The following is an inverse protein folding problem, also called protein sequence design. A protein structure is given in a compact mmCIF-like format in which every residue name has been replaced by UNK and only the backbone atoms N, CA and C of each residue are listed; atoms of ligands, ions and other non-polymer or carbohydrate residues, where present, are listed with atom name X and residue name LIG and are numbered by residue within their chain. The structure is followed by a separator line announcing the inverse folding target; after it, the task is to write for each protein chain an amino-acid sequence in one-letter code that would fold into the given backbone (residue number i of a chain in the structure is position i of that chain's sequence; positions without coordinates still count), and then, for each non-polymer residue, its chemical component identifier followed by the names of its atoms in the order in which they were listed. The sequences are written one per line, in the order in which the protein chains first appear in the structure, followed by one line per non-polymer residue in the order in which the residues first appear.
data_IF_006262500622
#
_entry.id   IF_006262500622
#
_cell.length_a   1.000
_cell.length_b   1.000
_cell.length_c   1.000
_cell.angle_alpha   90.00
_cell.angle_beta   90.00
_cell.angle_gamma   90.00
#
_symmetry.space_group_name_H-M   'P 1'
#
loop_
_entity.id
_entity.type
_entity.pdbx_description
1 polymer ?
#
# COMPACT_ATOMS: atom_id res chain seq x y z
N UNK A 1 1.23 2.63 -8.22
CA UNK A 1 1.41 3.94 -8.83
C UNK A 1 2.93 4.33 -8.48
N UNK A 2 3.78 3.44 -9.24
CA UNK A 2 5.74 3.74 -9.05
C UNK A 2 5.49 5.64 -9.44
N UNK A 3 4.79 6.32 -10.36
CA UNK A 3 5.13 7.45 -10.93
C UNK A 3 3.68 8.55 -11.00
N UNK A 4 2.89 8.40 -9.88
CA UNK A 4 2.06 9.18 -9.43
C UNK A 4 2.23 10.58 -9.56
N UNK A 5 1.35 11.28 -10.18
CA UNK A 5 1.75 12.68 -10.51
C UNK A 5 0.48 13.57 -10.11
N UNK A 6 -0.94 13.09 -10.72
CA UNK A 6 -2.38 13.56 -10.58
C UNK A 6 -2.91 13.15 -9.72
N UNK A 7 -3.75 14.33 -9.30
CA UNK A 7 -4.91 14.02 -8.11
C UNK A 7 -5.90 12.84 -8.55
N UNK A 8 -6.00 12.51 -9.96
CA UNK A 8 -6.80 11.70 -10.28
C UNK A 8 -6.06 10.47 -9.92
N UNK A 9 -4.55 10.24 -9.74
CA UNK A 9 -4.25 8.91 -9.27
C UNK A 9 -4.55 8.80 -8.51
N UNK A 10 -3.96 9.99 -6.94
CA UNK A 10 -3.97 10.01 -6.02
C UNK A 10 -5.94 9.17 -5.25
N UNK A 11 -6.90 9.94 -6.16
CA UNK A 11 -8.30 9.52 -6.12
C UNK A 11 -8.19 8.08 -5.97
N UNK A 12 -7.63 7.51 -7.03
CA UNK A 12 -7.44 5.74 -7.87
C UNK A 12 -7.03 5.18 -6.64
N UNK A 13 -5.71 5.57 -6.23
CA UNK A 13 -5.05 5.21 -4.63
C UNK A 13 -5.59 4.62 -3.53
N UNK A 14 -6.42 5.98 -3.28
CA UNK A 14 -7.64 5.98 -1.93
C UNK A 14 -8.79 5.22 -2.15
N UNK A 15 -9.11 4.92 -3.55
CA UNK A 15 -10.15 4.07 -3.42
C UNK A 15 -9.96 2.80 -3.56
N UNK A 16 -9.07 1.83 -4.37
CA UNK A 16 -8.27 1.13 -3.97
C UNK A 16 -7.86 0.38 -2.54
N UNK A 17 -7.58 1.33 -1.32
CA UNK A 17 -6.86 0.76 -0.51
C UNK A 17 -8.52 1.09 0.55
N UNK A 18 -9.57 1.75 -0.11
CA UNK A 18 -11.16 1.78 0.76
C UNK A 18 -11.63 0.47 0.11
N UNK A 19 -11.29 0.06 -0.90
CA UNK A 19 -11.66 -1.56 -1.41
C UNK A 19 -10.67 -2.62 -0.29
N UNK A 20 -10.17 -2.76 0.34
CA UNK A 20 -8.97 -3.51 0.92
C UNK A 20 -7.73 -3.75 -0.16
N UNK A 21 -7.08 -3.11 -0.90
CA UNK A 21 -6.06 -3.58 -1.72
C UNK A 21 -4.79 -2.80 -1.39
N UNK A 22 -4.20 -3.13 -0.78
CA UNK A 22 -2.79 -2.42 -0.68
C UNK A 22 -2.16 -2.09 -1.97
N UNK A 23 -2.07 -0.35 -1.40
CA UNK A 23 -1.65 0.07 -2.60
C UNK A 23 -0.07 0.75 -2.46
N UNK A 24 0.59 0.31 -3.25
CA UNK A 24 2.14 1.20 -3.47
C UNK A 24 2.28 2.30 -4.37
N UNK A 25 2.95 3.52 -3.31
CA UNK A 25 3.19 4.96 -4.24
C UNK A 25 4.82 5.00 -4.55
N UNK A 26 5.58 5.39 -5.06
CA UNK A 26 6.61 5.63 -5.50
C UNK A 26 6.60 6.96 -4.57
N UNK A 27 6.33 8.00 -5.36
CA UNK A 27 6.61 9.42 -4.65
C UNK A 27 5.27 9.80 -3.51
N UNK A 28 6.04 9.95 -2.51
CA UNK A 28 5.36 10.52 -1.29
C UNK A 28 3.81 10.98 -1.31
N UNK A 29 2.74 11.18 -1.13
CA UNK A 29 1.83 12.27 -0.71
C UNK A 29 1.73 13.75 0.19
N UNK A 30 1.48 14.71 0.18
CA UNK A 30 1.34 15.53 0.74
C UNK A 30 0.97 15.74 1.78
N UNK A 31 1.40 14.31 2.67
CA UNK A 31 0.39 14.11 4.19
C UNK A 31 1.79 14.13 5.23
N UNK A 32 3.36 14.26 4.92
CA UNK A 32 4.31 14.38 5.66
C UNK A 32 4.78 15.08 7.15
N UNK A 33 3.46 16.28 7.05
CA UNK A 33 3.42 17.16 7.65
C UNK A 33 2.56 16.96 9.31
N UNK A 34 1.67 15.89 9.18
CA UNK A 34 1.02 15.61 9.92
C UNK A 34 1.00 13.71 10.11
N UNK A 35 2.27 13.53 11.57
CA UNK A 35 1.93 12.45 11.89
C UNK A 35 0.75 11.07 12.19
N UNK A 36 0.02 11.82 12.62
CA UNK A 36 -1.31 11.29 12.72
C UNK A 36 -2.00 10.69 11.24
N UNK A 37 -2.05 11.54 10.40
CA UNK A 37 -2.20 11.24 8.74
C UNK A 37 -1.41 9.97 8.44
N UNK A 38 -0.19 10.37 8.43
CA UNK A 38 1.09 9.36 8.24
C UNK A 38 0.32 8.03 8.68
N UNK A 39 0.77 7.29 9.98
CA UNK A 39 -0.19 6.97 10.42
C UNK A 39 -1.17 5.94 10.07
N UNK A 40 -2.51 7.23 10.31
CA UNK A 40 -3.54 6.57 9.77
C UNK A 40 -3.15 5.69 8.54
N UNK A 41 -2.38 6.39 6.87
CA UNK A 41 -2.76 6.04 6.20
C UNK A 41 -1.83 4.78 6.11
N UNK A 42 -0.60 4.49 6.35
CA UNK A 42 0.01 3.43 6.61
C UNK A 42 -0.03 2.05 7.30
N UNK A 43 -0.81 2.54 8.52
CA UNK A 43 -0.77 1.25 9.65
C UNK A 43 -2.79 1.44 10.21
N UNK A 44 -3.03 2.76 10.35
CA UNK A 44 -4.52 2.52 10.65
C UNK A 44 -5.66 1.94 10.17
N UNK A 45 -5.65 2.47 8.58
CA UNK A 45 -6.50 1.79 7.41
C UNK A 45 -6.67 0.22 7.42
N UNK A 46 -5.63 -0.63 7.94
CA UNK A 46 -5.49 -1.92 7.94
C UNK A 46 -6.33 -2.33 9.04
N UNK A 47 -6.93 -1.95 10.39
CA UNK A 47 -8.22 -2.30 10.70
C UNK A 47 -9.20 -1.38 10.35
N UNK A 48 -9.52 -0.78 9.55
CA UNK A 48 -10.63 -0.33 8.92
C UNK A 48 -11.75 -0.65 7.97
N UNK A 49 -10.34 -0.99 6.93
CA UNK A 49 -10.85 -1.27 5.75
C UNK A 49 -9.45 -2.27 5.06
N UNK A 50 -8.98 -3.30 6.09
CA UNK A 50 -8.02 -4.26 5.62
C UNK A 50 -6.62 -3.84 4.73
N UNK A 51 -6.16 -2.65 4.23
CA UNK A 51 -4.96 -2.45 3.46
C UNK A 51 -4.74 -0.62 3.74
N UNK A 52 -3.56 -0.93 3.54
CA UNK A 52 -2.81 0.21 4.15
C UNK A 52 -2.45 0.91 2.73
N UNK A 53 -1.70 2.16 2.57
CA UNK A 53 -0.70 2.66 1.86
C UNK A 53 1.11 2.23 1.91
N UNK A 54 1.70 1.74 1.16
CA UNK A 54 2.84 1.36 1.00
C UNK A 54 3.89 3.15 0.53
N UNK A 55 4.53 3.79 0.84
CA UNK A 55 5.47 4.30 0.10
C UNK A 55 6.94 3.92 -0.44
N UNK A 56 7.36 3.57 -1.36
CA UNK A 56 8.68 3.03 -1.37
C UNK A 56 9.31 3.71 -3.43
N UNK A 57 9.82 4.59 -3.30
CA UNK A 57 10.44 5.44 -4.26
C UNK A 57 11.30 4.24 -5.06
N UNK A 58 11.95 2.85 -4.99
CA UNK A 58 12.66 2.17 -5.22
C UNK A 58 12.05 0.92 -5.99
N UNK A 59 11.95 0.68 -7.24
CA UNK A 59 11.02 0.27 -7.71
C UNK A 59 11.50 -1.39 -7.70
N UNK A 60 12.32 -1.58 -7.28
CA UNK A 60 12.85 -3.48 -6.82
C UNK A 60 12.61 -3.64 -5.58
N UNK A 61 12.69 -2.35 -4.33
CA UNK A 61 12.35 -2.98 -2.96
C UNK A 61 10.31 -2.54 -3.12
N UNK A 62 10.01 -1.60 -4.08
CA UNK A 62 8.44 -2.06 -4.10
C UNK A 62 8.03 -2.84 -5.09
N UNK A 63 8.76 -3.95 -5.55
CA UNK A 63 8.00 -5.16 -6.11
C UNK A 63 8.73 -6.13 -5.08
N UNK A 64 9.34 -5.93 -4.25
CA UNK A 64 9.38 -6.93 -3.28
C UNK A 64 8.66 -6.75 -2.59
N UNK A 65 8.00 -5.28 -1.89
CA UNK A 65 6.96 -5.05 -0.83
C UNK A 65 5.75 -5.94 -1.07
N UNK A 66 5.32 -5.36 -3.01
CA UNK A 66 4.20 -6.44 -3.26
C UNK A 66 3.98 -7.68 -3.41
N UNK A 67 5.28 -8.72 -3.70
CA UNK A 67 5.43 -9.50 -3.35
C UNK A 67 4.94 -10.32 -2.26
N UNK A 68 5.57 -10.01 -1.23
CA UNK A 68 5.61 -10.32 -0.12
C UNK A 68 4.11 -9.92 0.77
N UNK A 69 3.74 -8.54 0.11
CA UNK A 69 1.94 -9.17 0.58
C UNK A 69 1.23 -9.62 -0.21
N UNK A 70 1.33 -10.07 -1.32
CA UNK A 70 0.65 -11.30 -2.04
C UNK A 70 0.87 -12.40 -1.27
N UNK A 71 1.76 -12.84 -1.18
CA UNK A 71 2.54 -14.25 -0.30
C UNK A 71 2.07 -14.26 0.87
N UNK A 72 1.88 -13.23 1.78
CA UNK A 72 1.43 -13.36 2.79
C UNK A 72 -0.22 -13.21 2.83
N UNK A 73 -0.81 -12.83 1.91
CA UNK A 73 -2.43 -13.21 1.65
C UNK A 73 -2.56 -14.92 0.97
N UNK A 74 -2.08 -15.14 0.19
CA UNK A 74 -1.69 -16.62 0.39
C UNK A 74 -1.70 -17.88 1.25
N UNK A 75 -0.90 -17.80 1.88
CA UNK A 75 -0.42 -18.08 2.90
C UNK A 75 -1.71 -17.95 4.12
N UNK A 76 -2.22 -16.78 4.21
CA UNK A 76 -3.27 -16.36 4.42
C UNK A 76 -4.79 -17.13 4.40
N UNK A 77 -4.97 -17.80 3.21
CA UNK A 77 -5.53 -18.71 2.24
C UNK A 77 -5.39 -19.95 2.09
N UNK A 78 -4.71 -20.08 2.93
CA UNK A 78 -3.91 -21.73 3.00
C UNK A 78 -3.59 -22.19 2.05
N UNK A 79 -3.24 -21.15 0.84
CA UNK A 79 -2.40 -21.50 -0.40
C UNK A 79 -0.63 -21.79 -0.44
N UNK A 80 0.00 -22.18 -0.80
CA UNK A 80 1.70 -22.16 -0.53
C UNK A 80 1.81 -21.14 -1.55
N UNK A 81 2.54 -20.48 -0.24
CA UNK A 81 3.74 -19.22 -0.25
C UNK A 81 5.08 -19.43 -0.75
N UNK A 82 5.57 -18.62 -1.75
CA UNK A 82 6.81 -18.74 -2.05
C UNK A 82 8.27 -18.06 -0.95
N UNK A 83 7.55 -17.28 -0.05
CA UNK A 83 8.30 -16.81 0.82
C UNK A 83 7.52 -16.98 2.24
N UNK A 84 8.00 -17.51 3.21
CA UNK A 84 7.83 -17.62 4.34
C UNK A 84 8.68 -17.29 5.41
#
# INVERSE_FOLDING_TARGET
APEWYSEKAAAIACYAVATGIMTVLGPAPPILGSKNVVKLATEGLEKVVGATFAVQPDPEQAADLIIEHIERKRAALGLPARTA
#
